data_IF_147932612673
#
_entry.id   IF_147932612673
#
_cell.length_a   1.000
_cell.length_b   1.000
_cell.length_c   1.000
_cell.angle_alpha   90.00
_cell.angle_beta   90.00
_cell.angle_gamma   90.00
#
_symmetry.space_group_name_H-M   'P 1'
#
loop_
_entity.id
_entity.type
_entity.pdbx_description
1 polymer ?
#
# COMPACT_ATOMS: atom_id res chain seq x y z
N UNK A 1 -4.48 2.77 15.95
CA UNK A 1 -3.61 4.00 16.12
C UNK A 1 -4.71 5.13 16.09
N UNK A 2 -5.40 5.26 15.02
CA UNK A 2 -6.63 6.43 15.25
C UNK A 2 -7.97 7.08 16.00
N UNK A 3 -7.82 5.71 17.17
CA UNK A 3 -8.36 5.92 18.67
C UNK A 3 -7.42 6.84 19.30
N UNK A 4 -5.97 7.30 19.19
CA UNK A 4 -5.51 8.05 19.99
C UNK A 4 -5.02 9.23 19.51
N UNK A 5 -5.15 9.06 18.08
CA UNK A 5 -5.66 10.55 17.48
C UNK A 5 -6.94 11.61 17.69
N UNK A 6 -6.73 12.92 18.54
CA UNK A 6 -8.14 13.20 18.98
C UNK A 6 -7.98 14.41 18.18
N UNK A 7 -7.47 14.60 16.79
CA UNK A 7 -7.35 16.04 15.90
C UNK A 7 -7.84 15.44 14.56
N UNK A 8 -8.22 16.88 13.94
CA UNK A 8 -8.32 16.39 12.75
C UNK A 8 -7.31 16.76 11.78
N UNK A 9 -6.44 16.97 12.18
CA UNK A 9 -5.42 17.01 11.28
C UNK A 9 -4.72 15.85 11.50
N UNK A 10 -4.44 15.47 12.58
CA UNK A 10 -3.97 13.97 13.02
C UNK A 10 -4.25 12.92 12.45
N UNK A 11 -5.74 13.00 12.14
CA UNK A 11 -6.30 11.78 11.75
C UNK A 11 -6.34 11.96 9.99
N UNK A 12 -6.20 13.23 9.24
CA UNK A 12 -5.95 13.16 8.13
C UNK A 12 -4.53 13.00 7.80
N UNK A 13 -3.26 12.96 8.64
CA UNK A 13 -2.05 12.96 9.02
C UNK A 13 -2.07 11.18 9.03
N UNK A 14 -2.88 10.51 9.85
CA UNK A 14 -2.20 9.28 9.85
C UNK A 14 -3.07 8.34 8.92
N UNK A 15 -4.19 8.59 8.21
CA UNK A 15 -4.47 8.46 6.66
C UNK A 15 -3.59 8.61 5.76
N UNK A 16 -3.05 9.75 5.40
CA UNK A 16 -1.96 9.62 4.59
C UNK A 16 -0.74 9.00 4.72
N UNK A 17 -0.51 9.16 5.59
CA UNK A 17 0.85 8.16 6.16
C UNK A 17 0.52 6.43 6.42
N UNK A 18 -0.45 6.12 6.72
CA UNK A 18 -1.17 4.97 6.46
C UNK A 18 -0.66 4.44 5.17
N UNK A 19 -1.60 5.30 3.79
CA UNK A 19 -1.10 4.82 2.33
C UNK A 19 0.30 4.67 1.94
N UNK A 20 1.23 6.16 2.42
CA UNK A 20 2.40 6.05 2.43
C UNK A 20 3.07 4.86 2.68
N UNK A 21 2.91 4.45 4.29
CA UNK A 21 3.87 3.34 4.69
C UNK A 21 3.62 1.95 3.96
N UNK A 22 1.95 1.50 3.98
CA UNK A 22 1.84 0.57 3.38
C UNK A 22 2.12 0.25 1.91
N UNK A 23 2.31 1.54 1.18
CA UNK A 23 2.49 1.13 0.04
C UNK A 23 4.17 0.98 -0.60
N UNK A 24 4.81 0.84 0.58
CA UNK A 24 6.24 0.16 0.63
C UNK A 24 6.17 -1.12 0.41
N UNK A 25 5.36 -2.08 1.56
CA UNK A 25 5.40 -3.18 1.54
C UNK A 25 4.32 -3.68 0.63
N UNK A 26 2.96 -3.47 0.28
CA UNK A 26 2.07 -3.85 -0.55
C UNK A 26 2.25 -2.84 -1.81
N UNK A 27 1.46 -3.56 -2.97
CA UNK A 27 1.78 -2.57 -4.22
C UNK A 27 0.93 -1.11 -3.79
N UNK A 28 1.47 0.25 -4.24
CA UNK A 28 0.37 1.71 -4.19
C UNK A 28 -1.12 0.84 -4.50
N UNK A 29 -1.68 0.39 -5.63
CA UNK A 29 -2.46 -0.15 -5.85
C UNK A 29 -3.72 -0.94 -4.80
N UNK A 30 -3.33 -1.48 -4.33
CA UNK A 30 -3.68 -2.51 -3.00
C UNK A 30 -3.81 -1.43 -1.68
N UNK A 31 -2.76 -0.70 -2.00
CA UNK A 31 -2.79 0.11 -0.83
C UNK A 31 -3.78 1.41 -0.61
N UNK A 32 -4.28 1.57 -2.01
CA UNK A 32 -5.53 2.52 -1.71
C UNK A 32 -6.62 1.97 -2.10
N UNK A 33 -6.74 0.82 -2.85
CA UNK A 33 -7.75 0.20 -2.47
C UNK A 33 -8.37 -0.29 -1.53
N UNK A 34 -7.07 -0.41 0.12
CA UNK A 34 -7.52 -0.82 0.93
C UNK A 34 -7.87 0.81 1.76
N UNK A 35 -7.13 1.66 1.77
CA UNK A 35 -7.08 2.36 2.55
C UNK A 35 -7.65 3.95 2.41
N UNK A 36 -8.39 3.96 1.36
CA UNK A 36 -9.09 4.90 0.55
C UNK A 36 -10.27 4.89 0.77
N UNK A 37 -11.18 3.68 0.62
CA UNK A 37 -12.41 3.80 1.42
C UNK A 37 -12.89 3.86 3.03
N UNK A 38 -11.57 3.56 3.26
CA UNK A 38 -11.84 3.52 4.82
C UNK A 38 -11.79 5.08 5.38
N UNK A 39 -10.39 5.61 4.52
CA UNK A 39 -10.36 6.91 4.91
C UNK A 39 -11.64 7.70 4.73
N UNK A 40 -12.21 7.48 3.14
CA UNK A 40 -13.59 8.50 3.18
C UNK A 40 -14.73 7.94 4.22
N UNK A 41 -14.86 6.69 4.84
CA UNK A 41 -16.13 6.56 5.82
C UNK A 41 -15.66 6.99 6.81
N UNK A 42 -14.58 7.64 7.83
CA UNK A 42 -14.13 8.16 8.77
C UNK A 42 -13.82 9.43 8.57
N UNK A 43 -13.83 10.05 7.26
CA UNK A 43 -13.91 11.57 7.08
C UNK A 43 -15.57 12.30 7.16
N UNK A 44 -16.11 11.25 6.52
CA UNK A 44 -17.33 11.38 6.77
C UNK A 44 -18.30 11.45 7.87
N UNK A 45 -17.63 10.45 9.11
CA UNK A 45 -18.25 10.47 10.01
C UNK A 45 -17.47 11.39 10.95
N UNK A 46 -16.39 11.77 10.82
CA UNK A 46 -15.85 13.59 11.73
C UNK A 46 -16.49 14.71 11.00
N UNK A 47 -17.60 14.44 9.88
CA UNK A 47 -17.94 16.01 9.27
C UNK A 47 -16.94 16.66 8.37
N UNK A 48 -16.11 16.06 8.09
CA UNK A 48 -14.94 16.26 7.54
C UNK A 48 -15.10 16.65 5.43
N UNK A 49 -16.46 16.73 5.15
CA UNK A 49 -16.40 16.19 3.75
C UNK A 49 -15.95 17.28 2.74
N UNK A 50 -15.99 18.52 3.09
CA UNK A 50 -15.48 19.61 2.78
C UNK A 50 -14.13 19.07 2.02
N UNK A 51 -12.99 18.78 3.02
CA UNK A 51 -11.76 18.28 2.65
C UNK A 51 -11.42 16.85 2.32
N UNK A 52 -12.61 15.92 1.96
CA UNK A 52 -12.60 14.95 1.44
C UNK A 52 -11.69 14.53 0.01
N UNK A 53 -11.78 15.42 -1.38
CA UNK A 53 -11.37 15.09 -2.38
C UNK A 53 -9.97 15.61 -2.29
N UNK A 54 -9.44 16.66 -1.51
CA UNK A 54 -8.51 17.10 -0.80
C UNK A 54 -7.56 15.91 -0.33
N UNK A 55 -8.11 14.85 0.95
CA UNK A 55 -7.35 14.23 1.34
C UNK A 55 -7.17 12.65 0.77
N UNK A 56 -7.96 12.36 -0.45
CA UNK A 56 -8.27 11.29 -0.88
C UNK A 56 -7.31 11.40 -2.04
N UNK A 57 -7.00 12.57 -2.65
CA UNK A 57 -5.42 12.84 -3.42
C UNK A 57 -4.42 13.12 -2.76
N UNK A 58 -4.31 13.60 -1.74
CA UNK A 58 -3.11 13.39 -1.02
C UNK A 58 -2.69 12.19 -0.65
N UNK A 59 -3.70 11.14 0.10
CA UNK A 59 -3.61 9.32 0.27
C UNK A 59 -3.12 8.89 -1.30
N UNK A 60 -3.63 9.44 -2.56
CA UNK A 60 -3.29 9.09 -3.61
C UNK A 60 -1.84 9.14 -3.86
N UNK A 61 -1.46 10.42 -3.78
CA UNK A 61 0.22 10.87 -4.14
C UNK A 61 1.09 10.11 -2.74
N UNK A 62 0.41 9.74 -1.95
CA UNK A 62 1.31 9.40 -0.67
C UNK A 62 1.41 7.63 -0.91
N UNK A 63 0.37 7.25 -1.68
CA UNK A 63 0.72 5.69 -1.67
C UNK A 63 1.48 5.69 -3.16
N UNK A 64 1.36 6.30 -4.00
CA UNK A 64 2.54 6.40 -5.07
C UNK A 64 3.99 6.89 -4.97
N UNK A 65 4.18 7.85 -3.70
CA UNK A 65 5.36 8.17 -2.95
C UNK A 65 6.24 7.22 -1.93
N UNK A 66 5.60 6.66 -1.80
CA UNK A 66 5.74 5.96 -0.93
C UNK A 66 6.41 4.41 -0.99
N UNK A 67 5.53 4.19 -2.28
CA UNK A 67 6.09 2.64 -3.06
C UNK A 67 7.34 2.70 -3.74
N UNK A 68 7.78 3.97 -4.15
CA UNK A 68 8.88 4.29 -4.58
C UNK A 68 10.27 3.59 -3.82
N UNK A 69 10.04 3.44 -2.65
CA UNK A 69 11.28 3.46 -1.59
C UNK A 69 11.90 2.09 -1.76
N UNK A 70 10.57 1.24 -2.10
CA UNK A 70 10.85 -0.60 -2.07
C UNK A 70 11.03 -0.87 -3.86
N UNK A 71 11.78 -1.72 -4.20
CA UNK A 71 11.87 -2.57 -5.78
C UNK A 71 10.50 -3.31 -5.84
N UNK A 72 9.62 -3.30 -5.01
CA UNK A 72 8.09 -4.44 -5.25
C UNK A 72 7.25 -3.46 -4.78
N UNK A 73 7.15 -2.20 -4.24
CA UNK A 73 6.36 -1.21 -4.05
C UNK A 73 5.60 -0.92 -5.45
N UNK A 74 5.41 -0.97 -6.51
CA UNK A 74 5.04 -0.90 -7.81
C UNK A 74 6.06 -1.30 -8.69
N UNK A 75 5.39 -1.70 -9.75
CA UNK A 75 6.10 -2.15 -11.28
C UNK A 75 6.62 -1.39 -11.92
N UNK A 76 7.10 -0.23 -11.56
CA UNK A 76 7.92 0.62 -12.21
C UNK A 76 9.30 0.48 -11.67
N UNK A 77 9.43 0.57 -10.59
CA UNK A 77 10.19 -0.02 -9.86
C UNK A 77 10.76 -0.87 -9.80
N UNK A 78 9.77 -2.25 -9.97
CA UNK A 78 10.40 -3.72 -9.78
C UNK A 78 11.31 -4.06 -11.51
N UNK A 79 11.03 -2.99 -12.16
CA UNK A 79 11.34 -2.89 -13.84
C UNK A 79 12.84 -2.51 -13.42
N UNK A 80 12.84 -1.61 -13.22
CA UNK A 80 14.04 -0.44 -12.87
C UNK A 80 15.12 -1.19 -11.97
N UNK A 81 14.71 -1.79 -11.39
CA UNK A 81 15.75 -3.02 -10.38
C UNK A 81 15.78 -3.47 -10.85
N UNK A 82 15.30 -4.51 -11.82
CA UNK A 82 15.82 -5.68 -12.36
C UNK A 82 17.04 -5.60 -13.59
N UNK A 83 16.46 -4.28 -14.26
CA UNK A 83 18.00 -3.74 -14.82
C UNK A 83 18.96 -2.92 -14.48
N UNK A 84 18.62 -2.32 -13.31
CA UNK A 84 19.86 -1.53 -12.73
C UNK A 84 21.54 -2.99 -12.17
N UNK A 85 21.00 -3.81 -12.10
CA UNK A 85 21.85 -4.77 -11.37
C UNK A 85 21.95 -4.67 -10.13
N UNK A 86 21.42 -3.42 -9.37
CA UNK A 86 21.49 -3.25 -8.05
C UNK A 86 21.18 -4.40 -7.00
N UNK A 87 21.35 -4.22 -5.95
CA UNK A 87 20.93 -5.19 -4.72
C UNK A 87 19.74 -4.35 -3.75
N UNK A 88 19.49 -5.24 -3.39
CA UNK A 88 18.07 -4.77 -2.53
C UNK A 88 18.80 -3.34 -1.58
N UNK A 89 19.85 -3.60 -0.80
CA UNK A 89 19.87 -2.36 -0.20
C UNK A 89 20.88 -1.39 -0.73
N UNK A 90 21.31 -1.76 -1.18
CA UNK A 90 21.54 -0.71 -2.67
C UNK A 90 21.02 0.39 -3.26
N UNK A 91 19.44 -0.40 -3.97
CA UNK A 91 18.63 0.58 -3.91
C UNK A 91 17.91 1.35 -2.92
N UNK A 92 17.69 0.62 -2.01
CA UNK A 92 17.14 1.41 -0.52
C UNK A 92 17.92 2.91 -0.35
N UNK A 93 19.31 2.33 -0.02
CA UNK A 93 19.93 3.73 0.16
C UNK A 93 20.04 4.59 -0.75
N UNK A 94 19.27 4.19 -2.13
CA UNK A 94 19.50 5.55 -3.42
C UNK A 94 18.23 5.57 -3.12
N UNK A 95 17.09 5.36 -2.73
CA UNK A 95 15.75 6.05 -2.36
C UNK A 95 15.30 6.68 -1.07
N UNK A 96 15.83 6.35 0.08
CA UNK A 96 15.98 6.97 1.26
C UNK A 96 15.89 8.18 1.10
N UNK A 97 16.89 8.97 0.41
CA UNK A 97 16.55 10.48 0.18
C UNK A 97 15.23 11.04 -0.26
N UNK A 98 14.83 10.52 -1.65
CA UNK A 98 14.13 10.73 -1.80
C UNK A 98 12.44 10.52 -1.34
N UNK A 99 12.43 9.35 -0.78
CA UNK A 99 11.38 9.28 -0.03
C UNK A 99 11.07 9.98 1.33
N UNK A 100 12.34 10.48 1.81
CA UNK A 100 12.53 10.94 3.07
C UNK A 100 11.86 12.41 2.58
N UNK A 101 12.54 13.04 1.87
CA UNK A 101 12.05 14.08 0.82
C UNK A 101 10.39 14.46 0.52
N UNK A 102 9.85 13.08 -0.12
CA UNK A 102 8.73 13.00 -0.23
C UNK A 102 7.74 13.18 1.12
N UNK A 103 8.04 12.30 2.13
CA UNK A 103 7.02 12.23 3.66
C UNK A 103 7.63 13.53 4.33
N UNK A 104 8.53 14.57 4.22
CA UNK A 104 8.72 15.83 4.90
C UNK A 104 7.68 16.57 4.16
N UNK A 105 8.00 16.68 2.81
CA UNK A 105 6.99 17.60 1.98
C UNK A 105 5.24 17.59 1.88
N UNK A 106 4.77 16.02 2.03
CA UNK A 106 3.44 15.43 2.39
C UNK A 106 3.13 15.92 4.08
N UNK A 107 3.78 16.06 4.55
CA UNK A 107 3.76 16.33 6.34
C UNK A 107 3.97 17.90 6.08
N UNK A 108 4.65 18.85 5.36
CA UNK A 108 4.44 20.00 5.44
C UNK A 108 2.86 20.29 4.87
N UNK A 109 2.58 19.45 3.80
CA UNK A 109 1.18 20.34 2.99
C UNK A 109 -0.12 19.99 4.47
N UNK A 110 0.19 18.70 4.75
CA UNK A 110 -1.26 18.05 5.96
C UNK A 110 -1.14 19.68 7.03
N UNK A 111 -0.06 19.90 7.34
CA UNK A 111 0.45 21.15 8.58
C UNK A 111 -0.09 22.59 7.99
N UNK A 112 0.25 22.57 6.89
CA UNK A 112 -0.44 23.89 6.00
C UNK A 112 -1.84 24.28 5.63
N UNK A 113 -2.62 22.75 5.27
CA UNK A 113 -3.97 22.92 4.58
C UNK A 113 -4.85 22.59 5.53
N UNK A 114 -4.31 21.83 7.03
CA UNK A 114 -5.61 21.07 7.78
C UNK A 114 -5.06 21.67 9.24
N UNK A 115 -6.22 22.57 10.06
CA UNK A 115 -5.93 23.65 11.10
C UNK A 115 -6.28 22.07 11.93
N UNK A 116 -5.55 22.74 13.02
CA UNK A 116 -5.91 21.44 14.16
C UNK A 116 -7.25 22.12 15.58
N UNK A 117 -7.65 20.85 14.88
CA UNK A 117 -9.26 20.69 15.50
C UNK A 117 -9.19 19.70 16.69
N UNK A 118 -9.26 19.95 17.38
CA UNK A 118 -9.90 18.83 18.38
C UNK A 118 -11.57 18.29 18.31
N UNK A 119 -11.42 16.90 18.07
CA UNK A 119 -12.31 16.69 17.89
C UNK A 119 -12.91 15.45 19.35
N UNK A 120 -14.46 15.78 19.71
CA UNK A 120 -14.67 15.16 20.78
C UNK A 120 -15.22 13.60 19.81
N UNK A 121 -14.69 12.38 19.51
CA UNK A 121 -15.00 11.63 19.08
C UNK A 121 -15.07 11.05 19.85
N UNK A 122 -16.19 10.22 20.11
CA UNK A 122 -17.21 9.27 20.91
C UNK A 122 -16.61 7.58 19.73
N UNK A 123 -15.47 7.25 19.54
CA UNK A 123 -15.06 6.40 18.83
C UNK A 123 -15.81 4.75 19.65
N UNK A 124 -16.83 3.85 19.24
CA UNK A 124 -17.54 3.20 19.85
C UNK A 124 -15.92 2.11 19.06
N UNK A 125 -15.20 1.72 20.28
CA UNK A 125 -13.79 0.51 20.20
C UNK A 125 -14.87 -0.57 19.69
N UNK A 126 -14.65 -0.81 18.35
CA UNK A 126 -14.98 -2.47 17.91
C UNK A 126 -13.73 -3.85 18.33
N UNK A 127 -14.25 -4.03 19.34
CA UNK A 127 -12.44 -4.78 19.38
C UNK A 127 -12.71 -5.98 18.38
N UNK A 128 -11.34 -6.34 18.22
CA UNK A 128 -11.33 -7.64 17.20
C UNK A 128 -12.24 -8.70 17.49
N UNK A 129 -13.05 -9.47 16.49
CA UNK A 129 -14.21 -10.22 16.95
C UNK A 129 -13.02 -11.72 17.27
N UNK A 130 -12.13 -12.00 16.38
CA UNK A 130 -11.38 -12.86 16.25
C UNK A 130 -9.47 -12.84 16.12
N UNK A 131 -9.04 -13.09 17.23
CA UNK A 131 -7.53 -13.26 17.35
C UNK A 131 -6.98 -13.86 16.27
N UNK A 132 -7.65 -15.10 16.27
CA UNK A 132 -6.98 -16.37 15.52
C UNK A 132 -6.88 -16.05 13.98
N UNK A 133 -8.00 -15.51 13.28
CA UNK A 133 -7.89 -14.97 12.35
C UNK A 133 -7.35 -13.62 11.58
N UNK A 134 -7.26 -12.90 12.94
CA UNK A 134 -6.31 -11.92 12.68
C UNK A 134 -4.54 -12.72 12.24
N UNK A 135 -4.30 -13.40 13.05
CA UNK A 135 -3.05 -13.76 13.29
C UNK A 135 -2.73 -15.18 12.03
N UNK A 136 -3.48 -15.67 11.60
CA UNK A 136 -3.56 -16.75 10.33
C UNK A 136 -3.21 -15.48 8.84
N UNK A 137 -4.03 -14.44 8.86
CA UNK A 137 -3.25 -14.06 7.82
C UNK A 137 -2.24 -12.68 8.11
N UNK A 138 -1.89 -12.81 8.87
CA UNK A 138 -1.03 -12.02 9.68
C UNK A 138 0.69 -13.26 8.78
N UNK A 139 0.38 -14.25 9.37
CA UNK A 139 1.47 -15.10 8.83
C UNK A 139 1.43 -15.74 7.32
N UNK A 140 0.14 -15.21 6.44
CA UNK A 140 -0.08 -15.59 5.41
C UNK A 140 0.86 -14.46 5.02
N UNK A 141 0.90 -12.95 5.23
CA UNK A 141 1.22 -12.08 4.98
C UNK A 141 2.46 -11.81 5.03
N UNK A 142 2.81 -12.58 5.79
CA UNK A 142 4.69 -12.67 6.57
C UNK A 142 5.40 -14.11 5.36
N UNK A 143 4.45 -14.88 5.09
CA UNK A 143 4.83 -15.99 4.07
C UNK A 143 5.00 -14.89 2.59
N UNK A 144 4.51 -14.00 2.28
CA UNK A 144 4.48 -13.41 0.94
C UNK A 144 5.90 -12.52 1.07
N UNK A 145 6.09 -11.69 2.43
CA UNK A 145 7.04 -10.80 2.12
C UNK A 145 8.16 -11.76 2.29
N UNK A 146 8.44 -12.99 2.86
CA UNK A 146 9.47 -13.56 2.70
C UNK A 146 10.00 -15.06 1.34
N UNK A 147 8.99 -14.45 0.63
CA UNK A 147 8.76 -14.93 -0.71
C UNK A 147 9.47 -13.86 -1.47
N UNK A 148 9.04 -12.63 -1.58
CA UNK A 148 9.40 -11.10 -1.67
C UNK A 148 10.58 -11.06 -1.78
N UNK A 149 11.33 -11.75 -0.62
CA UNK A 149 12.64 -11.29 0.14
C UNK A 149 13.34 -12.92 -1.19
N UNK A 150 12.67 -13.40 -1.47
CA UNK A 150 13.82 -14.71 -2.70
C UNK A 150 14.33 -16.19 -1.25
N UNK A 151 13.52 -15.63 -0.04
CA UNK A 151 13.47 -17.24 0.95
C UNK A 151 13.03 -17.77 0.59
N UNK A 152 11.73 -18.02 -0.08
CA UNK A 152 10.73 -19.46 -0.73
C UNK A 152 10.77 -19.06 -2.23
N UNK A 153 10.19 -20.22 -3.02
CA UNK A 153 10.19 -20.62 -4.19
C UNK A 153 8.63 -19.70 -4.50
N UNK A 154 7.94 -19.02 -5.56
CA UNK A 154 7.06 -18.15 -5.57
C UNK A 154 5.75 -19.44 -6.12
N UNK A 155 5.87 -20.32 -6.71
CA UNK A 155 5.31 -21.64 -6.60
C UNK A 155 4.46 -22.33 -5.55
N UNK A 156 5.25 -22.62 -4.65
CA UNK A 156 5.14 -22.92 -3.02
C UNK A 156 4.51 -21.83 -2.88
N UNK A 157 4.84 -20.64 -2.25
CA UNK A 157 4.12 -20.19 -1.76
C UNK A 157 2.21 -19.63 -2.48
N UNK A 158 2.67 -19.91 -3.55
CA UNK A 158 1.09 -19.63 -4.74
C UNK A 158 0.08 -20.66 -3.71
N UNK A 159 0.70 -22.28 -3.96
CA UNK A 159 0.17 -23.26 -3.74
C UNK A 159 -0.38 -23.52 -2.13
N UNK A 160 0.28 -22.77 -1.07
CA UNK A 160 0.24 -22.64 0.07
C UNK A 160 -0.79 -22.00 0.77
N UNK A 161 -0.65 -20.35 0.31
CA UNK A 161 -1.40 -19.48 -0.07
C UNK A 161 -3.30 -19.95 -0.27
N UNK A 162 -3.00 -20.91 -1.36
CA UNK A 162 -4.39 -20.84 -2.59
C UNK A 162 -5.09 -21.68 -1.81
N UNK A 163 -4.10 -22.86 -0.64
CA UNK A 163 -4.96 -23.97 -0.17
C UNK A 163 -4.97 -23.52 0.89
N UNK A 164 -4.85 -22.55 1.74
CA UNK A 164 -4.89 -22.15 3.50
C UNK A 164 -6.59 -21.12 2.47
N UNK A 165 -6.56 -20.80 2.14
CA UNK A 165 -7.38 -19.61 1.13
C UNK A 165 -9.17 -20.87 0.76
N UNK A 166 -8.69 -21.80 0.24
CA UNK A 166 -9.80 -22.35 -0.25
C UNK A 166 -10.19 -23.07 1.11
N UNK A 167 -9.33 -23.54 2.05
CA UNK A 167 -9.88 -24.35 3.28
C UNK A 167 -10.55 -23.37 3.99
N UNK A 168 -10.12 -22.08 4.27
CA UNK A 168 -10.80 -20.91 5.57
C UNK A 168 -11.67 -20.23 4.81
N UNK A 169 -11.95 -19.61 3.49
CA UNK A 169 -13.10 -18.96 3.32
C UNK A 169 -12.28 -19.10 1.42
N UNK A 170 -13.31 -19.87 0.71
CA UNK A 170 -13.81 -19.82 -0.93
C UNK A 170 -13.90 -18.52 -1.28
N UNK A 171 -14.99 -17.43 -0.50
CA UNK A 171 -15.61 -16.88 -1.16
C UNK A 171 -14.18 -15.18 -1.55
N UNK A 172 -13.37 -15.03 -0.74
CA UNK A 172 -12.03 -14.27 -1.17
C UNK A 172 -11.40 -14.76 -2.82
N UNK A 173 -11.70 -15.60 -3.36
CA UNK A 173 -11.56 -16.06 -4.38
C UNK A 173 -12.36 -15.05 -5.14
N UNK A 174 -13.63 -15.17 -5.38
CA UNK A 174 -14.76 -13.95 -6.19
C UNK A 174 -14.19 -13.25 -5.78
N UNK A 175 -13.75 -12.01 -4.74
CA UNK A 175 -13.70 -10.72 -4.36
C UNK A 175 -11.94 -10.12 -5.12
N UNK A 176 -11.26 -11.48 -5.48
CA UNK A 176 -9.87 -10.63 -6.27
C UNK A 176 -10.67 -9.91 -7.58
N UNK A 177 -9.94 -9.09 -7.75
CA UNK A 177 -9.68 -8.32 -8.55
C UNK A 177 -8.81 -8.73 -9.92
N UNK A 178 -9.65 -10.09 -10.82
CA UNK A 178 -8.76 -10.38 -11.59
C UNK A 178 -8.29 -9.73 -13.27
N UNK A 179 -8.87 -8.19 -13.05
CA UNK A 179 -8.94 -7.23 -14.18
C UNK A 179 -7.31 -6.62 -13.94
N UNK A 180 -7.35 -6.14 -12.50
CA UNK A 180 -6.03 -5.92 -12.00
C UNK A 180 -4.91 -6.93 -12.15
N UNK A 181 -4.86 -8.33 -12.26
CA UNK A 181 -3.96 -9.25 -12.33
C UNK A 181 -3.57 -9.23 -13.47
N UNK A 182 -4.48 -9.28 -14.44
CA UNK A 182 -4.76 -9.41 -15.89
C UNK A 182 -3.77 -7.95 -16.31
N UNK A 183 -4.24 -6.93 -15.98
CA UNK A 183 -3.59 -5.55 -16.16
C UNK A 183 -1.83 -5.74 -16.03
N UNK A 184 -1.80 -6.22 -15.08
CA UNK A 184 0.07 -6.55 -14.36
C UNK A 184 0.50 -7.41 -15.99
N UNK A 185 -0.44 -8.64 -15.50
CA UNK A 185 0.60 -9.95 -16.26
C UNK A 185 0.83 -9.16 -18.26
N UNK A 186 -0.40 -8.50 -18.44
CA UNK A 186 0.12 -7.85 -19.93
C UNK A 186 0.79 -6.78 -20.06
N UNK A 187 1.24 -6.31 -18.85
CA UNK A 187 1.77 -5.13 -18.37
C UNK A 187 3.56 -5.63 -18.66
N UNK A 188 3.65 -6.50 -17.93
CA UNK A 188 4.91 -7.22 -17.76
C UNK A 188 4.61 -8.22 -19.31
N UNK A 189 4.36 -8.84 -19.84
CA UNK A 189 4.26 -9.22 -21.29
C UNK A 189 5.00 -8.12 -22.05
N UNK A 190 4.27 -6.76 -22.22
CA UNK A 190 4.02 -6.14 -22.77
C UNK A 190 5.86 -5.78 -22.55
N UNK A 191 6.01 -5.19 -21.35
CA UNK A 191 7.80 -4.55 -21.24
C UNK A 191 8.49 -5.92 -21.93
N UNK A 192 8.34 -6.68 -21.34
CA UNK A 192 9.33 -8.61 -22.05
C UNK A 192 9.49 -7.98 -23.59
N UNK A 193 8.58 -8.03 -23.88
CA UNK A 193 8.70 -8.21 -25.69
C UNK A 193 9.06 -6.58 -25.85
N UNK A 194 9.27 -5.42 -25.33
CA UNK A 194 9.59 -3.77 -25.70
C UNK A 194 11.34 -4.02 -26.37
N UNK A 195 11.81 -5.11 -25.14
CA UNK A 195 13.62 -5.03 -25.33
C UNK A 195 13.78 -5.79 -26.32
N UNK A 196 12.87 -6.75 -26.96
CA UNK A 196 13.21 -7.12 -28.49
C UNK A 196 13.08 -6.26 -29.78
N UNK A 197 12.30 -5.04 -29.65
CA UNK A 197 12.41 -4.33 -30.38
C UNK A 197 13.62 -3.76 -30.89
N UNK A 198 14.51 -3.91 -31.68
CA UNK A 198 15.72 -2.97 -31.85
C UNK A 198 15.83 -1.68 -32.67
N UNK A 199 14.64 -1.01 -32.03
CA UNK A 199 14.66 0.27 -33.06
C UNK A 199 14.02 1.31 -31.38
N UNK A 200 14.26 1.01 -30.69
CA UNK A 200 13.90 1.81 -29.12
C UNK A 200 16.19 1.92 -28.46
N UNK A 201 17.04 0.88 -29.03
CA UNK A 201 18.12 1.58 -28.75
C UNK A 201 19.16 2.43 -29.38
#
# INVERSE_FOLDING_TARGET
ILIKVKTRRGIVFTLIFLCFISSMFITNDVSLITFVPFGIMILEMINLTDKLCGTVTLMTIAANLGSMFTPIGNPQNLYLFSLSGMGVPEFLELMWLYTGLAAFMLTAVVLVFYPEEHLQLDIKTERLKDKRTVCFYLVLFALCVLTVAHFIPHLVLLAVVAAALLYKNKSLFLQIDYSLLLTFLFFFIFVGNMNHIGSLH
#
